data_IF_455231686623
#
_entry.id   IF_455231686623
#
_cell.length_a   1.000
_cell.length_b   1.000
_cell.length_c   1.000
_cell.angle_alpha   90.00
_cell.angle_beta   90.00
_cell.angle_gamma   90.00
#
_symmetry.space_group_name_H-M   'P 1'
#
loop_
_entity.id
_entity.type
_entity.pdbx_description
1 polymer ?
#
# COMPACT_ATOMS: atom_id res chain seq x y z
N UNK A 1 -51.01 -8.93 39.17
CA UNK A 1 -50.39 -7.91 39.96
C UNK A 1 -49.32 -7.80 39.59
N UNK A 2 -48.54 -6.53 39.28
CA UNK A 2 -48.44 -5.10 39.05
C UNK A 2 -47.72 -4.84 38.25
N UNK A 3 -47.35 -4.00 37.38
CA UNK A 3 -47.20 -2.74 36.84
C UNK A 3 -46.58 -1.80 37.57
N UNK A 4 -45.37 -0.94 36.57
CA UNK A 4 -44.87 0.28 36.36
C UNK A 4 -44.29 0.63 38.11
N UNK A 5 -43.29 1.42 37.71
CA UNK A 5 -43.15 2.64 36.94
C UNK A 5 -41.38 2.89 36.23
N UNK A 6 -41.49 4.05 35.59
CA UNK A 6 -39.98 4.91 34.89
C UNK A 6 -39.81 6.29 35.94
N UNK A 7 -38.72 6.08 36.21
CA UNK A 7 -38.04 7.54 36.29
C UNK A 7 -37.21 7.97 35.65
N UNK A 8 -37.24 9.80 34.58
CA UNK A 8 -36.11 10.36 34.21
C UNK A 8 -35.81 11.23 35.43
N UNK A 9 -34.70 12.18 35.10
CA UNK A 9 -34.38 13.37 35.77
C UNK A 9 -34.20 14.24 33.47
N UNK A 10 -34.35 15.68 34.12
CA UNK A 10 -34.07 16.24 32.93
C UNK A 10 -33.10 17.40 33.44
N UNK A 11 -32.87 17.86 32.50
CA UNK A 11 -31.78 19.43 31.73
C UNK A 11 -31.58 20.71 32.94
N UNK A 12 -30.80 20.89 33.40
CA UNK A 12 -30.05 22.31 32.97
C UNK A 12 -28.94 22.45 33.36
N UNK A 13 -27.81 22.78 32.47
CA UNK A 13 -27.53 24.20 31.99
C UNK A 13 -26.12 24.57 32.78
N UNK A 14 -24.78 24.38 32.20
CA UNK A 14 -24.21 25.60 31.68
C UNK A 14 -22.14 24.98 30.81
N UNK A 15 -22.12 25.34 29.83
CA UNK A 15 -20.97 25.88 29.64
C UNK A 15 -19.99 26.02 30.28
N UNK A 16 -18.59 25.34 29.36
CA UNK A 16 -17.30 26.09 28.97
C UNK A 16 -17.38 26.78 28.36
N UNK A 17 -16.38 27.73 28.20
CA UNK A 17 -16.05 28.94 27.64
C UNK A 17 -15.63 28.67 25.77
N UNK A 18 -16.04 28.95 25.02
CA UNK A 18 -15.24 28.91 23.73
C UNK A 18 -14.26 30.24 23.74
N UNK A 19 -12.80 29.98 23.63
CA UNK A 19 -11.68 30.05 23.04
C UNK A 19 -11.19 29.98 21.58
N UNK A 20 -12.07 30.58 20.64
CA UNK A 20 -11.80 31.07 19.33
C UNK A 20 -10.48 31.50 19.02
N UNK A 21 -9.27 30.64 18.76
CA UNK A 21 -8.37 31.21 17.95
C UNK A 21 -8.30 30.92 16.72
N UNK A 22 -8.89 32.04 16.04
CA UNK A 22 -8.78 32.91 14.17
C UNK A 22 -7.09 32.53 14.11
N UNK A 23 -6.70 31.44 13.44
CA UNK A 23 -5.52 32.06 12.81
C UNK A 23 -5.76 31.57 10.80
N UNK A 24 -4.88 32.72 10.27
CA UNK A 24 -5.55 32.79 8.88
C UNK A 24 -5.05 31.42 8.19
N UNK A 25 -5.32 30.94 6.86
CA UNK A 25 -4.99 30.84 5.42
C UNK A 25 -3.93 31.38 5.47
N UNK A 26 -2.73 30.08 5.01
CA UNK A 26 -1.79 30.76 4.43
C UNK A 26 -0.91 30.24 3.56
N UNK A 27 -0.82 29.74 2.16
CA UNK A 27 -0.32 29.04 1.32
C UNK A 27 1.11 29.24 1.17
N UNK A 28 2.39 28.56 1.55
CA UNK A 28 3.22 28.13 0.88
C UNK A 28 4.23 27.00 0.41
N UNK A 29 5.04 27.05 -0.32
CA UNK A 29 5.57 26.21 -1.30
C UNK A 29 6.29 25.20 -1.21
N UNK A 30 6.25 24.16 -2.19
CA UNK A 30 6.76 22.93 -2.34
C UNK A 30 8.23 23.10 -2.96
N UNK A 31 9.52 23.08 -2.74
CA UNK A 31 10.45 23.37 -3.27
C UNK A 31 11.87 23.08 -2.24
N UNK A 32 12.28 21.87 -1.84
CA UNK A 32 13.89 21.73 -1.67
C UNK A 32 14.04 20.36 -2.01
N UNK A 33 14.55 20.59 -3.93
CA UNK A 33 15.30 19.32 -3.98
C UNK A 33 16.66 20.25 -3.93
N UNK A 34 17.96 19.44 -3.92
CA UNK A 34 19.14 19.65 -4.34
C UNK A 34 20.25 20.14 -4.12
N UNK A 35 21.56 19.78 -3.38
CA UNK A 35 23.04 20.60 -3.91
C UNK A 35 22.96 21.22 -2.51
N UNK A 36 24.08 20.89 -1.93
CA UNK A 36 24.71 21.18 -0.55
C UNK A 36 26.21 20.56 -1.59
N UNK A 37 26.93 21.61 -2.08
CA UNK A 37 28.03 21.69 -2.86
C UNK A 37 28.79 23.10 -1.48
N UNK A 38 30.24 22.42 -1.32
CA UNK A 38 31.05 23.22 -0.48
C UNK A 38 31.37 24.67 -0.92
N UNK A 39 31.75 24.95 0.65
CA UNK A 39 32.08 26.07 0.43
C UNK A 39 32.41 27.06 2.00
N UNK A 40 33.49 26.54 2.69
CA UNK A 40 33.73 26.57 4.16
C UNK A 40 34.67 27.61 3.94
N UNK A 41 34.00 29.53 3.90
CA UNK A 41 35.01 30.36 4.41
C UNK A 41 34.71 30.23 5.98
N UNK A 42 36.51 30.76 6.44
CA UNK A 42 36.85 30.89 7.91
C UNK A 42 36.85 32.99 7.68
N UNK A 43 36.33 33.38 8.74
CA UNK A 43 36.97 34.81 9.28
C UNK A 43 37.63 34.45 10.66
N UNK A 44 38.54 34.69 10.86
CA UNK A 44 38.98 35.31 12.28
C UNK A 44 38.62 36.80 12.52
N UNK A 45 38.29 36.64 14.04
CA UNK A 45 38.74 37.71 14.86
C UNK A 45 38.06 37.20 16.47
N UNK A 46 38.46 36.60 17.32
CA UNK A 46 39.82 38.02 18.02
C UNK A 46 39.47 37.25 19.18
N UNK A 47 40.83 36.72 19.76
CA UNK A 47 40.76 36.54 21.52
C UNK A 47 40.63 37.77 22.70
N UNK A 48 39.74 37.79 23.48
CA UNK A 48 39.32 38.56 24.45
C UNK A 48 39.41 37.91 25.87
N UNK A 49 40.24 37.57 27.03
CA UNK A 49 40.25 36.86 27.85
C UNK A 49 39.05 37.26 29.08
N UNK A 50 38.37 36.79 29.41
CA UNK A 50 37.74 36.44 30.73
C UNK A 50 37.33 35.72 31.25
N UNK A 51 37.83 34.99 32.29
CA UNK A 51 37.54 33.11 32.84
C UNK A 51 36.58 33.76 33.90
N UNK A 52 35.41 33.26 33.24
CA UNK A 52 34.25 32.79 34.57
C UNK A 52 32.86 32.46 33.53
N UNK A 53 32.72 32.15 32.43
CA UNK A 53 31.01 32.28 31.79
C UNK A 53 31.21 31.35 31.06
N UNK A 54 32.15 30.08 30.82
CA UNK A 54 31.97 29.14 29.64
C UNK A 54 30.97 27.86 30.20
N UNK A 55 30.97 28.05 31.47
CA UNK A 55 29.95 27.06 31.71
C UNK A 55 28.23 26.97 31.36
N UNK A 56 28.36 28.40 31.36
CA UNK A 56 26.47 28.53 31.52
C UNK A 56 25.71 28.60 30.21
N UNK A 57 27.01 29.08 29.08
CA UNK A 57 26.73 29.63 27.76
C UNK A 57 27.07 27.71 26.86
N UNK A 58 27.96 27.33 27.42
CA UNK A 58 27.62 25.46 26.82
C UNK A 58 26.58 24.97 27.35
N UNK A 59 25.87 25.17 28.47
CA UNK A 59 24.66 24.59 28.71
C UNK A 59 23.60 24.99 27.86
N UNK A 60 23.48 25.95 28.01
CA UNK A 60 22.29 26.68 26.74
C UNK A 60 22.63 26.50 25.34
N UNK A 61 23.80 26.41 24.98
CA UNK A 61 24.06 25.92 23.32
C UNK A 61 23.72 24.55 23.28
N UNK A 62 23.97 23.43 24.84
CA UNK A 62 23.58 22.23 24.39
C UNK A 62 22.14 21.76 24.65
N UNK A 63 21.34 22.96 25.41
CA UNK A 63 19.97 23.09 25.47
C UNK A 63 19.14 23.37 24.39
N UNK A 64 19.81 24.06 23.43
CA UNK A 64 19.39 24.93 22.44
C UNK A 64 19.32 23.68 20.98
N UNK A 65 20.82 22.71 21.22
CA UNK A 65 20.61 21.89 20.03
C UNK A 65 19.98 20.73 20.33
N UNK A 66 19.41 20.22 22.08
CA UNK A 66 19.04 19.20 22.41
C UNK A 66 17.65 19.76 21.96
N UNK A 67 16.82 20.91 21.90
CA UNK A 67 15.70 21.57 22.22
C UNK A 67 15.32 21.31 20.49
N UNK A 68 16.39 21.75 19.70
CA UNK A 68 16.59 21.39 17.86
C UNK A 68 16.45 20.18 17.45
N UNK A 69 16.88 19.48 18.11
CA UNK A 69 16.60 17.81 17.99
C UNK A 69 15.90 16.98 18.15
N UNK A 70 15.19 17.05 18.93
CA UNK A 70 13.81 17.24 19.30
C UNK A 70 12.52 17.37 18.79
N UNK A 71 12.93 18.77 18.25
CA UNK A 71 11.48 19.66 17.26
C UNK A 71 12.09 19.11 15.77
N UNK A 72 13.16 18.86 14.97
CA UNK A 72 13.43 18.25 14.13
C UNK A 72 12.95 16.36 13.74
N UNK A 73 13.15 15.50 15.05
CA UNK A 73 12.49 14.57 15.18
C UNK A 73 11.07 14.64 15.36
N UNK A 74 10.61 14.91 16.20
CA UNK A 74 9.23 15.76 15.84
C UNK A 74 8.64 15.76 14.49
N UNK A 75 9.09 16.73 13.86
CA UNK A 75 9.14 17.26 12.42
C UNK A 75 8.96 15.68 11.52
N UNK A 76 9.41 14.73 11.35
CA UNK A 76 10.13 13.81 10.71
C UNK A 76 8.73 12.82 11.57
N UNK A 77 8.56 12.75 12.53
CA UNK A 77 7.71 11.71 13.31
C UNK A 77 6.43 11.92 12.38
N UNK A 78 5.96 13.55 12.39
CA UNK A 78 4.89 14.00 12.21
C UNK A 78 3.90 13.54 12.86
N UNK A 79 2.22 12.97 12.63
CA UNK A 79 0.95 12.51 13.28
C UNK A 79 1.25 11.08 13.54
N UNK A 80 2.48 10.64 14.19
CA UNK A 80 3.01 9.71 14.86
C UNK A 80 3.02 9.09 16.23
N UNK A 81 2.58 7.90 16.80
CA UNK A 81 2.63 8.17 18.32
C UNK A 81 3.86 7.52 18.52
N UNK A 82 4.50 8.30 19.43
CA UNK A 82 5.94 8.24 20.25
C UNK A 82 6.04 7.69 21.21
N UNK A 83 6.65 6.55 21.68
CA UNK A 83 7.23 5.96 23.30
C UNK A 83 8.32 6.88 23.93
N UNK A 84 7.62 7.14 24.80
CA UNK A 84 8.90 8.09 26.22
C UNK A 84 9.35 6.51 27.31
N UNK A 85 10.50 6.56 27.36
CA UNK A 85 11.00 5.37 27.82
C UNK A 85 12.25 5.73 28.32
N UNK A 86 12.61 5.97 29.70
CA UNK A 86 13.55 6.39 30.60
C UNK A 86 14.18 7.49 30.06
N UNK A 87 13.29 8.95 29.81
CA UNK A 87 14.25 9.71 29.06
C UNK A 87 14.23 9.77 27.61
N UNK A 88 14.12 8.45 26.53
CA UNK A 88 14.33 8.64 25.56
C UNK A 88 13.27 8.62 24.82
N UNK A 89 12.93 9.29 23.74
CA UNK A 89 11.77 9.50 22.75
C UNK A 89 12.21 8.98 21.11
N UNK A 90 11.54 7.78 21.44
CA UNK A 90 11.19 6.59 19.80
C UNK A 90 10.22 6.87 19.45
N UNK A 91 10.61 7.35 18.22
CA UNK A 91 9.39 6.93 16.75
C UNK A 91 9.11 5.08 17.01
N UNK A 92 8.21 4.93 17.80
CA UNK A 92 8.12 3.21 18.31
C UNK A 92 6.57 3.26 18.81
N UNK A 93 5.78 1.97 18.54
CA UNK A 93 4.76 1.88 19.48
C UNK A 93 4.36 0.36 18.89
N UNK A 94 3.91 0.02 20.16
CA UNK A 94 3.11 -1.83 20.98
C UNK A 94 1.49 -1.39 19.79
N UNK A 95 1.51 -2.13 19.29
CA UNK A 95 0.29 -2.27 17.83
C UNK A 95 -0.46 -3.74 18.92
N UNK A 96 0.18 -4.55 19.63
CA UNK A 96 -0.20 -5.37 20.60
C UNK A 96 1.01 -5.23 21.74
N UNK A 97 0.69 -5.89 22.60
CA UNK A 97 1.66 -6.31 23.87
C UNK A 97 2.65 -6.94 23.24
N UNK A 98 2.91 -7.73 22.31
CA UNK A 98 4.03 -8.62 21.64
C UNK A 98 4.26 -8.18 20.50
N UNK A 99 3.79 -6.90 19.90
CA UNK A 99 3.98 -6.61 18.45
C UNK A 99 4.28 -5.02 18.24
N UNK A 100 5.72 -4.69 18.00
CA UNK A 100 5.99 -3.66 18.51
C UNK A 100 6.44 -3.03 16.54
N UNK A 101 6.02 -1.57 16.63
CA UNK A 101 6.24 -1.07 15.37
C UNK A 101 6.95 0.20 15.60
N UNK A 102 8.50 0.20 14.57
CA UNK A 102 9.35 1.18 14.85
C UNK A 102 9.49 1.87 13.51
N UNK A 103 10.29 3.27 13.75
CA UNK A 103 10.64 3.58 12.94
C UNK A 103 12.53 3.46 12.31
N UNK A 104 13.41 3.56 11.48
CA UNK A 104 14.74 2.92 11.46
C UNK A 104 15.78 3.22 12.55
N UNK A 105 16.10 2.17 12.96
CA UNK A 105 17.37 2.41 14.13
C UNK A 105 18.51 3.10 13.35
N UNK A 106 18.81 4.62 12.85
CA UNK A 106 19.70 5.05 12.54
C UNK A 106 21.14 5.05 13.41
N UNK A 107 22.00 5.35 12.64
CA UNK A 107 23.45 5.20 13.12
C UNK A 107 24.05 6.59 12.69
N UNK A 108 25.10 6.75 13.16
CA UNK A 108 25.24 8.54 12.85
C UNK A 108 24.39 9.45 12.45
N UNK A 109 25.05 10.79 11.75
CA UNK A 109 24.08 11.92 11.17
C UNK A 109 22.75 11.51 10.88
N UNK A 110 21.93 10.09 10.71
CA UNK A 110 20.85 10.02 10.39
C UNK A 110 20.23 10.03 11.82
N UNK A 111 20.86 9.37 13.25
CA UNK A 111 20.23 9.42 14.46
C UNK A 111 19.68 11.16 15.02
N UNK A 112 20.20 11.71 14.31
CA UNK A 112 19.49 13.64 14.60
C UNK A 112 18.46 13.47 14.63
N UNK A 113 17.90 13.37 13.38
CA UNK A 113 16.27 13.09 12.98
C UNK A 113 15.87 11.63 12.89
N UNK A 114 15.97 10.55 12.92
CA UNK A 114 15.23 9.02 13.38
C UNK A 114 15.84 8.70 14.61
N UNK A 115 15.35 7.18 15.32
CA UNK A 115 15.79 7.08 16.81
C UNK A 115 17.20 6.34 16.17
N UNK A 116 18.03 7.00 17.30
CA UNK A 116 19.40 6.46 17.33
C UNK A 116 19.29 5.08 17.69
N UNK A 117 19.94 4.11 17.36
CA UNK A 117 20.11 2.85 17.10
C UNK A 117 20.52 2.38 18.54
N UNK A 118 21.59 2.83 19.34
CA UNK A 118 21.68 2.62 20.33
C UNK A 118 20.86 3.04 21.94
N UNK A 119 19.93 4.16 21.73
CA UNK A 119 18.93 4.07 22.42
C UNK A 119 17.88 3.22 21.84
N UNK A 120 17.31 2.89 20.99
CA UNK A 120 16.32 1.56 20.74
C UNK A 120 16.82 0.45 21.27
N UNK A 121 18.27 -0.23 21.06
CA UNK A 121 18.82 -1.04 21.56
C UNK A 121 18.52 -1.32 23.34
N UNK A 122 18.92 -0.20 23.87
CA UNK A 122 18.82 0.18 25.21
C UNK A 122 17.47 0.18 26.28
N UNK A 123 16.19 0.61 25.07
CA UNK A 123 15.26 0.29 25.52
C UNK A 123 14.33 -1.10 25.20
N UNK A 124 14.92 -1.58 23.83
CA UNK A 124 14.85 -2.93 24.00
C UNK A 124 15.47 -4.10 25.18
N UNK A 125 16.66 -3.45 25.21
CA UNK A 125 17.23 -4.58 26.38
C UNK A 125 16.66 -4.29 27.43
N UNK A 126 16.29 -3.20 27.98
CA UNK A 126 15.67 -2.99 29.42
C UNK A 126 14.59 -3.22 29.78
N UNK A 127 13.28 -3.38 28.70
CA UNK A 127 12.27 -4.09 28.93
C UNK A 127 11.72 -5.59 28.08
N UNK A 128 12.89 -5.91 27.43
CA UNK A 128 12.61 -7.10 26.47
C UNK A 128 13.75 -8.28 26.70
N UNK A 129 14.78 -8.35 27.53
CA UNK A 129 15.98 -8.64 27.78
C UNK A 129 15.70 -9.70 27.00
N UNK A 130 16.37 -10.58 26.52
CA UNK A 130 16.39 -11.57 25.66
C UNK A 130 15.13 -12.39 25.05
N UNK A 131 14.60 -11.70 24.71
CA UNK A 131 12.90 -11.59 24.53
C UNK A 131 12.18 -10.70 23.54
N UNK A 132 13.35 -9.81 22.62
CA UNK A 132 12.81 -9.47 21.68
C UNK A 132 13.88 -9.98 20.00
N UNK A 133 12.89 -9.87 18.82
CA UNK A 133 13.83 -10.32 17.85
C UNK A 133 13.19 -8.64 17.17
N UNK A 134 14.12 -8.75 15.87
CA UNK A 134 13.96 -7.12 15.13
C UNK A 134 13.60 -8.08 13.40
N UNK A 135 12.98 -7.33 13.14
CA UNK A 135 12.43 -7.57 11.39
C UNK A 135 12.63 -6.38 10.37
N UNK A 136 13.69 -6.37 10.05
CA UNK A 136 13.76 -4.95 8.62
C UNK A 136 13.41 -5.39 7.31
N UNK A 137 12.44 -4.25 7.05
CA UNK A 137 12.00 -4.53 6.25
C UNK A 137 12.40 -3.80 4.64
N UNK A 138 13.70 -2.78 5.24
CA UNK A 138 14.09 -2.31 3.75
C UNK A 138 14.68 -3.18 3.12
N UNK A 139 14.72 -2.58 1.72
CA UNK A 139 15.45 -3.21 0.72
C UNK A 139 16.75 -2.53 0.73
N UNK A 140 16.45 -1.07 1.19
CA UNK A 140 17.66 -0.08 0.68
C UNK A 140 18.44 0.41 1.83
N UNK A 141 18.43 -0.48 3.13
CA UNK A 141 19.02 0.00 4.34
C UNK A 141 19.78 -1.91 5.23
N UNK A 142 20.91 -1.75 6.08
CA UNK A 142 20.77 -3.01 6.96
C UNK A 142 21.76 -1.67 7.76
N UNK A 143 21.69 -2.68 9.13
CA UNK A 143 23.05 -2.33 9.95
C UNK A 143 23.38 -3.89 10.62
N UNK A 144 24.35 -3.50 11.59
CA UNK A 144 25.19 -4.65 11.98
C UNK A 144 24.46 -5.53 12.99
N UNK A 145 23.77 -6.77 12.67
CA UNK A 145 22.62 -7.52 12.84
C UNK A 145 23.35 -7.99 14.93
N UNK A 146 24.82 -7.38 15.16
CA UNK A 146 25.06 -7.90 16.49
C UNK A 146 24.56 -6.83 17.55
N UNK A 147 24.22 -5.90 16.96
CA UNK A 147 24.04 -4.51 17.90
C UNK A 147 22.36 -5.17 18.35
N UNK A 148 21.70 -6.28 18.03
CA UNK A 148 20.28 -6.43 18.75
C UNK A 148 20.49 -8.40 18.77
N UNK A 149 22.26 -8.23 19.20
CA UNK A 149 22.66 -9.45 19.82
C UNK A 149 21.94 -10.78 18.36
N UNK A 150 22.77 -10.46 17.23
CA UNK A 150 21.96 -11.31 16.30
C UNK A 150 20.76 -11.54 15.56
N UNK A 151 19.71 -11.24 16.98
CA UNK A 151 18.13 -11.59 16.86
C UNK A 151 17.73 -10.71 15.08
N UNK A 152 18.12 -10.40 14.61
CA UNK A 152 17.44 -9.57 13.51
C UNK A 152 17.59 -10.64 11.89
N UNK A 153 16.40 -10.39 11.30
CA UNK A 153 15.92 -11.26 10.32
C UNK A 153 15.41 -10.02 9.34
N UNK A 154 16.20 -10.01 8.09
CA UNK A 154 15.75 -9.44 7.00
C UNK A 154 14.42 -9.85 5.70
N UNK A 155 13.26 -9.09 5.58
CA UNK A 155 12.09 -9.18 4.47
C UNK A 155 11.86 -7.96 3.67
N UNK A 156 13.42 -8.39 2.77
CA UNK A 156 12.54 -6.47 2.33
C UNK A 156 12.36 -6.32 0.91
N UNK A 157 11.70 -5.40 0.90
CA UNK A 157 10.64 -4.87 -0.65
C UNK A 157 10.81 -3.44 -0.58
N UNK A 158 10.76 -3.15 -1.80
CA UNK A 158 10.90 -1.14 -1.76
C UNK A 158 9.97 -0.55 -1.39
N UNK A 159 10.16 0.89 -0.86
CA UNK A 159 9.17 1.81 -0.67
C UNK A 159 8.14 2.36 -1.13
N UNK A 160 7.16 2.30 -0.71
CA UNK A 160 5.86 2.64 -1.33
C UNK A 160 5.45 1.40 -2.26
N UNK A 161 6.30 0.02 -2.07
CA UNK A 161 5.39 -0.80 -3.25
C UNK A 161 5.05 -1.68 -1.86
N UNK A 162 4.58 -3.18 -2.73
CA UNK A 162 4.01 -4.33 -1.72
C UNK A 162 5.34 -5.47 -2.48
N UNK A 163 5.02 -6.38 -1.26
CA UNK A 163 6.09 -7.59 -1.44
C UNK A 163 5.31 -8.46 -2.51
N UNK A 164 6.30 -9.81 -2.51
CA UNK A 164 5.67 -10.72 -2.89
C UNK A 164 4.71 -11.26 -2.05
N UNK A 165 3.24 -12.09 -1.97
CA UNK A 165 2.92 -13.02 -1.37
C UNK A 165 4.14 -13.99 -0.69
N UNK A 166 4.73 -14.48 -1.00
CA UNK A 166 5.47 -15.61 -0.24
C UNK A 166 6.42 -14.75 0.50
N UNK A 167 6.63 -13.87 0.67
CA UNK A 167 7.97 -13.19 1.26
C UNK A 167 6.65 -12.82 2.36
N UNK A 168 5.28 -12.45 2.05
CA UNK A 168 4.75 -12.32 3.49
C UNK A 168 4.29 -13.37 4.28
N UNK A 169 3.97 -14.47 3.89
CA UNK A 169 4.31 -15.85 4.01
C UNK A 169 5.47 -16.01 4.61
N UNK A 170 6.48 -16.24 4.23
CA UNK A 170 8.03 -16.14 5.13
C UNK A 170 8.00 -15.37 6.49
N UNK A 171 7.71 -14.20 6.10
CA UNK A 171 7.81 -13.03 7.40
C UNK A 171 6.41 -13.56 8.32
N UNK A 172 5.20 -13.85 8.44
CA UNK A 172 4.11 -14.45 9.07
C UNK A 172 4.98 -15.30 10.07
N UNK A 173 5.24 -16.66 9.09
CA UNK A 173 5.24 -18.06 9.75
C UNK A 173 6.80 -17.59 11.05
N UNK A 174 7.66 -17.37 10.68
CA UNK A 174 8.59 -16.22 11.18
C UNK A 174 8.41 -15.51 12.18
N UNK A 175 7.10 -14.54 12.20
CA UNK A 175 7.20 -13.55 13.39
C UNK A 175 6.18 -15.32 14.61
N UNK A 176 5.29 -16.03 13.53
CA UNK A 176 4.43 -17.15 14.76
C UNK A 176 6.07 -17.94 15.29
N UNK A 177 6.50 -18.16 14.43
CA UNK A 177 7.36 -18.92 15.08
C UNK A 177 8.39 -18.54 16.52
N UNK A 178 8.81 -17.50 16.60
CA UNK A 178 9.23 -16.35 17.38
C UNK A 178 8.77 -16.59 18.68
N UNK A 179 6.71 -15.79 18.04
CA UNK A 179 6.41 -15.62 19.23
C UNK A 179 5.59 -16.94 19.99
N UNK A 180 6.08 -17.96 19.88
CA UNK A 180 5.02 -19.34 20.10
C UNK A 180 6.13 -19.97 20.44
N UNK A 181 7.62 -19.22 20.72
CA UNK A 181 8.50 -19.89 21.67
C UNK A 181 8.69 -19.58 22.84
N UNK A 182 7.76 -18.49 23.34
CA UNK A 182 8.04 -18.08 24.92
C UNK A 182 6.96 -17.17 24.91
N UNK A 183 5.89 -16.47 25.76
CA UNK A 183 4.96 -16.63 25.83
C UNK A 183 5.87 -14.72 26.30
N UNK A 184 6.93 -14.26 27.15
CA UNK A 184 7.56 -13.13 26.95
C UNK A 184 8.08 -12.38 25.52
N UNK A 185 7.98 -13.06 24.36
CA UNK A 185 8.70 -12.76 23.22
C UNK A 185 8.31 -11.86 22.45
N UNK A 186 8.98 -10.66 21.81
CA UNK A 186 7.94 -9.29 21.26
C UNK A 186 8.79 -9.63 19.92
N UNK A 187 7.94 -9.32 19.04
CA UNK A 187 8.50 -9.33 17.77
C UNK A 187 8.74 -7.58 17.34
N UNK A 188 9.90 -6.80 16.86
CA UNK A 188 9.81 -5.76 16.46
C UNK A 188 9.97 -5.62 14.88
N UNK A 189 9.23 -4.71 14.40
CA UNK A 189 9.37 -4.88 12.95
C UNK A 189 9.14 -3.21 12.99
N UNK A 190 10.41 -3.20 11.86
CA UNK A 190 10.38 -1.53 11.22
C UNK A 190 10.83 -1.67 9.16
N UNK A 191 10.89 -0.30 9.34
CA UNK A 191 11.52 -0.01 7.73
C UNK A 191 11.65 1.59 7.71
N UNK A 192 11.77 2.03 7.07
CA UNK A 192 12.08 3.83 7.34
C UNK A 192 11.19 4.36 8.00
N UNK A 193 10.17 4.64 7.14
CA UNK A 193 9.29 5.46 7.89
C UNK A 193 8.30 4.83 9.43
N UNK A 194 8.57 3.37 9.45
CA UNK A 194 7.81 2.74 10.22
C UNK A 194 6.47 3.16 10.11
N UNK A 195 5.66 2.75 8.83
CA UNK A 195 4.20 3.43 8.25
C UNK A 195 3.48 2.65 7.33
N UNK A 196 3.54 2.57 6.06
CA UNK A 196 3.33 1.89 4.99
C UNK A 196 3.88 -0.02 5.01
N UNK A 197 5.23 0.11 4.76
CA UNK A 197 5.61 -1.30 4.81
C UNK A 197 5.65 -1.72 5.79
N UNK A 198 5.62 -0.86 7.33
CA UNK A 198 5.65 -2.09 8.50
C UNK A 198 4.45 -2.01 8.58
N UNK A 199 3.30 -1.35 8.37
CA UNK A 199 1.77 -1.68 8.64
C UNK A 199 1.06 -3.07 7.25
N UNK A 200 2.08 -3.01 6.13
CA UNK A 200 1.13 -4.27 5.92
C UNK A 200 1.95 -5.32 6.38
N UNK A 201 3.01 -5.07 6.61
CA UNK A 201 3.75 -6.77 7.41
C UNK A 201 2.63 -6.96 8.67
N UNK A 202 2.59 -6.18 9.66
CA UNK A 202 2.14 -6.05 10.55
C UNK A 202 0.41 -6.79 10.53
N UNK A 203 -0.17 -5.81 9.94
CA UNK A 203 -1.72 -5.99 9.20
C UNK A 203 -1.63 -7.44 9.01
N UNK A 204 -0.82 -7.84 7.86
CA UNK A 204 -1.14 -9.28 7.12
C UNK A 204 -0.35 -10.29 8.76
N UNK A 205 0.26 -10.03 9.50
CA UNK A 205 0.42 -10.90 10.54
C UNK A 205 -0.47 -11.17 11.23
N UNK A 206 -1.57 -10.20 12.02
CA UNK A 206 -2.36 -9.86 12.43
C UNK A 206 -3.49 -10.73 11.83
N UNK A 207 -3.89 -10.76 10.53
CA UNK A 207 -4.57 -11.38 9.76
C UNK A 207 -4.37 -12.74 9.81
N UNK A 208 -2.56 -13.60 9.83
CA UNK A 208 -2.40 -14.90 10.14
C UNK A 208 -2.66 -15.47 11.34
N UNK A 209 -3.18 -14.70 12.20
CA UNK A 209 -3.69 -14.60 13.82
C UNK A 209 -5.12 -15.26 13.65
N UNK A 210 -6.15 -15.06 12.67
CA UNK A 210 -7.02 -14.79 12.59
C UNK A 210 -7.90 -13.64 12.75
N UNK A 211 -7.52 -12.25 12.94
CA UNK A 211 -7.85 -11.22 12.76
C UNK A 211 -8.47 -10.69 11.20
N UNK A 212 -9.78 -10.25 11.07
CA UNK A 212 -10.37 -9.78 9.58
C UNK A 212 -8.97 -8.40 9.25
N UNK A 213 -9.11 -8.66 7.92
CA UNK A 213 -7.91 -7.10 7.59
C UNK A 213 -8.40 -6.03 7.81
N UNK A 214 -9.62 -5.93 7.58
CA UNK A 214 -9.99 -4.59 7.91
C UNK A 214 -9.88 -3.59 9.39
N UNK A 215 -10.25 -4.92 10.59
CA UNK A 215 -9.76 -4.73 11.78
C UNK A 215 -8.38 -4.51 11.76
N UNK A 216 -7.57 -5.70 11.87
CA UNK A 216 -6.25 -5.79 11.29
C UNK A 216 -5.87 -3.97 10.86
N UNK A 217 -6.18 -3.56 9.85
CA UNK A 217 -5.61 -2.11 9.33
C UNK A 217 -5.97 -0.98 10.20
N UNK A 218 -7.38 -1.36 10.69
CA UNK A 218 -8.10 -0.12 11.95
C UNK A 218 -6.95 -0.38 13.03
N UNK A 219 -6.82 -1.55 13.82
CA UNK A 219 -6.15 -1.46 15.13
C UNK A 219 -4.71 -0.71 14.65
N UNK A 220 -3.40 -1.29 13.55
CA UNK A 220 -2.32 -0.53 12.87
C UNK A 220 -2.61 0.87 12.93
N UNK A 221 -3.69 1.45 12.33
CA UNK A 221 -3.89 3.12 11.97
C UNK A 221 -4.09 3.53 13.66
N UNK A 222 -4.75 3.04 14.39
CA UNK A 222 -4.78 3.85 15.96
C UNK A 222 -4.05 3.41 16.63
N UNK A 223 -2.99 2.71 16.53
CA UNK A 223 -1.97 2.52 17.66
C UNK A 223 -0.76 2.99 17.27
N UNK A 224 -0.52 3.25 15.71
CA UNK A 224 0.81 3.90 15.37
C UNK A 224 0.73 5.25 15.00
N UNK A 225 -0.96 5.98 14.30
CA UNK A 225 -1.27 6.93 14.22
C UNK A 225 -1.93 7.32 15.23
N UNK A 226 -1.99 9.58 15.23
CA UNK A 226 -2.74 10.20 15.65
C UNK A 226 -3.65 10.58 14.91
N UNK A 227 -3.93 10.29 13.66
CA UNK A 227 -4.69 10.77 12.83
C UNK A 227 -5.13 9.38 11.81
N UNK A 228 -4.91 8.58 12.52
CA UNK A 228 -6.01 7.36 12.03
C UNK A 228 -5.62 6.65 10.48
N UNK A 229 -4.23 7.25 10.21
CA UNK A 229 -3.69 7.21 8.62
C UNK A 229 -2.34 6.29 8.83
N UNK A 230 -2.96 4.83 8.95
CA UNK A 230 -2.07 3.84 9.02
C UNK A 230 -1.36 3.01 7.83
N UNK A 231 -1.56 2.00 7.39
CA UNK A 231 -1.52 1.87 5.92
C UNK A 231 -2.41 2.82 5.19
N UNK A 232 -1.80 4.05 4.04
CA UNK A 232 -2.56 4.82 3.41
C UNK A 232 -2.83 4.28 2.04
N UNK A 233 -1.60 3.59 1.55
CA UNK A 233 -1.40 3.62 -0.03
C UNK A 233 -2.22 2.18 -0.37
N UNK A 234 -3.03 2.62 -1.02
CA UNK A 234 -4.73 1.09 -1.73
C UNK A 234 -3.82 0.06 -1.74
N UNK A 235 -2.40 -0.20 -2.75
CA UNK A 235 -2.40 -0.95 -3.35
C UNK A 235 -1.37 -1.68 -1.86
N UNK A 236 -1.27 -1.24 -0.66
CA UNK A 236 -0.63 -1.69 0.93
C UNK A 236 -2.06 -2.43 1.28
N UNK A 237 -3.10 -1.93 1.06
CA UNK A 237 -4.15 -2.47 1.50
C UNK A 237 -4.64 -3.37 0.52
N UNK A 238 -4.96 -3.52 -0.02
CA UNK A 238 -5.34 -4.38 -1.36
C UNK A 238 -4.46 -6.01 -1.10
N UNK A 239 -2.75 -5.64 -0.48
CA UNK A 239 -2.60 -7.20 -0.22
C UNK A 239 -2.85 -7.49 1.28
N UNK A 240 -2.84 -6.71 1.98
CA UNK A 240 -3.58 -7.22 2.93
C UNK A 240 -4.58 -8.37 2.77
N UNK A 241 -5.87 -7.49 2.15
CA UNK A 241 -7.05 -8.24 1.64
C UNK A 241 -6.87 -9.86 1.05
N UNK A 242 -5.93 -9.66 0.03
CA UNK A 242 -5.25 -11.19 -0.78
C UNK A 242 -5.04 -11.72 -0.02
N UNK A 243 -3.82 -11.21 0.93
CA UNK A 243 -3.43 -12.49 1.78
C UNK A 243 -4.62 -12.48 2.67
N UNK A 244 -5.91 -12.14 2.91
CA UNK A 244 -6.63 -12.65 3.48
C UNK A 244 -7.28 -13.78 2.83
N UNK A 245 -7.92 -13.75 1.90
CA UNK A 245 -8.73 -14.64 1.03
C UNK A 245 -7.47 -15.97 0.76
N UNK A 246 -6.31 -15.59 0.81
CA UNK A 246 -5.48 -16.86 1.02
C UNK A 246 -5.26 -18.13 1.91
N UNK A 247 -5.95 -17.42 2.98
CA UNK A 247 -5.46 -18.16 4.31
C UNK A 247 -6.41 -19.08 5.08
N UNK A 248 -6.53 -20.16 5.15
CA UNK A 248 -7.05 -21.26 5.76
C UNK A 248 -7.23 -21.59 6.68
N UNK A 249 -8.36 -21.59 7.41
CA UNK A 249 -8.27 -21.81 9.47
C UNK A 249 -8.58 -23.23 9.66
N UNK A 250 -8.22 -23.99 10.03
CA UNK A 250 -8.63 -25.62 10.29
C UNK A 250 -9.32 -25.86 11.53
N UNK A 251 -10.13 -26.15 11.82
CA UNK A 251 -11.08 -26.51 12.47
C UNK A 251 -10.03 -27.14 13.88
N UNK A 252 -10.01 -26.39 15.05
CA UNK A 252 -9.25 -26.79 16.06
C UNK A 252 -8.17 -25.47 16.82
N UNK A 253 -8.50 -25.73 18.49
CA UNK A 253 -7.71 -24.43 18.76
C UNK A 253 -6.10 -24.69 18.77
N UNK A 254 -5.27 -23.83 18.38
CA UNK A 254 -4.25 -23.06 18.15
C UNK A 254 -3.69 -23.47 17.05
N UNK A 255 -4.38 -23.31 15.94
CA UNK A 255 -3.26 -23.74 14.67
C UNK A 255 -3.08 -22.99 14.07
N UNK A 256 -1.49 -23.53 13.28
CA UNK A 256 -1.40 -21.98 12.13
C UNK A 256 -2.44 -22.23 10.87
N UNK A 257 -3.01 -20.98 9.95
CA UNK A 257 -3.86 -21.19 9.06
C UNK A 257 -3.29 -22.18 8.11
N UNK A 258 -3.59 -22.91 6.98
CA UNK A 258 -3.03 -23.01 5.48
C UNK A 258 -2.98 -22.08 4.97
N UNK A 259 -1.85 -21.36 4.39
CA UNK A 259 -1.33 -21.00 3.56
C UNK A 259 -1.50 -21.22 2.28
N UNK A 260 -2.20 -20.75 0.98
CA UNK A 260 -2.50 -21.31 0.19
C UNK A 260 -2.32 -20.16 -1.11
N UNK A 261 -0.59 -20.01 -0.93
CA UNK A 261 -0.24 -18.65 -2.13
C UNK A 261 -0.61 -19.44 -3.85
N UNK A 262 -1.08 -18.58 -4.39
CA UNK A 262 -1.35 -18.77 -5.64
C UNK A 262 -0.25 -18.91 -6.67
N UNK A 263 -0.06 -20.13 -7.40
CA UNK A 263 0.25 -19.56 -8.50
C UNK A 263 0.25 -18.34 -9.63
N UNK A 264 1.55 -17.98 -10.13
CA UNK A 264 1.32 -17.05 -10.96
C UNK A 264 0.45 -17.38 -12.47
N UNK A 265 -0.57 -16.87 -12.55
CA UNK A 265 -1.21 -17.47 -13.62
C UNK A 265 -1.24 -16.67 -14.35
N UNK A 266 -0.59 -16.33 -16.00
CA UNK A 266 -0.27 -15.30 -16.94
C UNK A 266 -1.52 -15.00 -17.43
N UNK A 267 -1.53 -13.55 -17.64
CA UNK A 267 -2.73 -12.80 -17.94
C UNK A 267 -2.77 -12.15 -19.13
N UNK A 268 -3.10 -12.19 -19.98
CA UNK A 268 -2.89 -11.01 -21.54
C UNK A 268 -3.85 -9.60 -21.11
N UNK A 269 -3.14 -8.45 -21.16
CA UNK A 269 -3.10 -7.37 -20.65
C UNK A 269 -3.33 -6.64 -22.15
N UNK A 270 -4.17 -6.85 -22.88
CA UNK A 270 -5.14 -5.89 -23.71
C UNK A 270 -5.54 -4.46 -24.09
N UNK A 271 -5.63 -4.16 -23.09
CA UNK A 271 -6.36 -2.25 -23.04
C UNK A 271 -5.92 -1.61 -21.72
N UNK A 272 -5.11 -0.58 -21.90
CA UNK A 272 -5.57 0.47 -21.13
C UNK A 272 -6.41 1.57 -21.21
N UNK A 273 -7.12 1.77 -20.23
CA UNK A 273 -8.29 3.37 -20.57
C UNK A 273 -7.91 3.86 -19.02
N UNK A 274 -8.25 5.45 -19.52
CA UNK A 274 -7.99 6.42 -18.67
C UNK A 274 -9.65 7.20 -18.98
N UNK A 275 -10.90 6.85 -17.94
CA UNK A 275 -12.28 7.96 -18.10
C UNK A 275 -11.78 8.91 -17.49
N UNK A 276 -12.86 10.04 -18.28
CA UNK A 276 -12.98 11.25 -17.39
C UNK A 276 -11.69 12.32 -17.27
N UNK A 277 -10.90 12.37 -17.99
CA UNK A 277 -9.61 12.84 -17.97
C UNK A 277 -9.73 14.23 -18.35
N UNK A 278 -8.96 15.37 -17.43
CA UNK A 278 -8.82 17.10 -17.71
C UNK A 278 -8.05 17.20 -18.36
N UNK A 279 -8.02 18.57 -19.11
CA UNK A 279 -6.70 19.01 -19.94
C UNK A 279 -5.81 18.35 -20.13
N UNK A 280 -6.07 16.98 -20.35
CA UNK A 280 -5.17 16.10 -21.04
C UNK A 280 -5.11 15.11 -21.99
N UNK A 281 -4.55 15.24 -23.38
CA UNK A 281 -4.19 14.35 -24.76
C UNK A 281 -3.57 13.06 -24.46
N UNK A 282 -2.87 13.16 -23.64
CA UNK A 282 -2.09 11.95 -23.38
C UNK A 282 -1.67 11.72 -21.98
N UNK A 283 -0.96 10.21 -21.62
CA UNK A 283 -0.29 9.99 -20.64
C UNK A 283 0.88 9.01 -20.80
N UNK A 284 1.87 8.74 -20.63
CA UNK A 284 2.80 7.68 -20.49
C UNK A 284 2.71 6.86 -19.42
N UNK A 285 2.82 5.91 -19.93
CA UNK A 285 2.75 4.40 -18.38
C UNK A 285 3.75 3.49 -18.35
N UNK A 286 3.86 2.84 -17.35
CA UNK A 286 5.19 2.09 -17.24
C UNK A 286 4.34 0.79 -17.03
N UNK A 287 4.53 -0.74 -17.28
CA UNK A 287 4.11 -1.77 -17.10
C UNK A 287 5.36 -2.53 -16.59
N UNK A 288 5.46 -2.76 -15.18
CA UNK A 288 6.40 -3.75 -14.17
C UNK A 288 5.77 -4.91 -13.87
N UNK A 289 6.93 -5.98 -13.62
CA UNK A 289 5.99 -7.11 -12.38
C UNK A 289 7.44 -7.55 -11.58
N UNK A 290 6.91 -8.16 -10.59
CA UNK A 290 7.64 -8.86 -9.87
C UNK A 290 7.98 -10.18 -9.73
N UNK A 291 9.54 -10.21 -10.49
CA UNK A 291 10.09 -11.13 -11.04
C UNK A 291 10.73 -12.30 -9.40
N UNK A 292 9.91 -13.43 -9.09
CA UNK A 292 10.59 -14.40 -7.96
C UNK A 292 11.63 -15.29 -8.57
N UNK A 293 13.29 -14.97 -7.88
CA UNK A 293 14.49 -15.58 -8.21
C UNK A 293 14.49 -16.88 -7.18
N UNK A 294 15.13 -18.26 -7.43
CA UNK A 294 15.21 -18.59 -6.49
C UNK A 294 16.48 -18.18 -5.89
N UNK A 295 16.44 -18.49 -4.02
CA UNK A 295 17.77 -17.78 -3.36
C UNK A 295 18.05 -16.61 -3.36
N UNK A 296 16.78 -15.69 -3.51
CA UNK A 296 16.74 -14.44 -3.43
C UNK A 296 15.50 -13.86 -2.36
N UNK A 297 15.60 -13.19 -1.69
CA UNK A 297 14.39 -13.06 -0.56
C UNK A 297 13.81 -11.84 -1.25
N UNK A 298 14.08 -10.72 -2.03
CA UNK A 298 13.53 -10.13 -2.94
C UNK A 298 14.36 -9.61 -4.19
N UNK A 299 13.64 -9.07 -5.37
CA UNK A 299 14.56 -8.23 -6.06
C UNK A 299 13.62 -6.52 -6.39
N UNK A 300 13.70 -5.53 -7.39
CA UNK A 300 13.08 -4.95 -8.11
C UNK A 300 12.09 -5.72 -9.10
N UNK A 301 11.49 -4.78 -9.36
CA UNK A 301 10.10 -4.80 -10.55
C UNK A 301 11.33 -4.55 -11.97
N UNK A 302 10.60 -5.80 -12.75
CA UNK A 302 10.80 -6.32 -14.23
C UNK A 302 10.46 -4.74 -14.89
N UNK A 303 10.70 -4.18 -15.65
CA UNK A 303 9.93 -3.34 -16.68
C UNK A 303 9.81 -4.20 -18.04
N UNK A 304 8.41 -3.94 -18.57
CA UNK A 304 7.97 -5.13 -19.20
C UNK A 304 7.30 -4.18 -20.28
N UNK A 305 6.93 -3.31 -20.45
CA UNK A 305 6.73 -2.21 -21.13
C UNK A 305 6.63 -0.58 -21.39
N UNK A 306 6.58 0.30 -22.16
CA UNK A 306 6.62 1.64 -21.76
C UNK A 306 5.81 2.25 -23.47
N UNK A 307 4.70 3.18 -22.91
CA UNK A 307 4.02 3.40 -23.76
C UNK A 307 3.09 5.12 -23.46
N UNK A 308 2.41 5.02 -24.36
CA UNK A 308 1.09 6.23 -24.32
C UNK A 308 0.09 6.21 -24.46
N UNK A 309 -0.89 6.31 -23.03
CA UNK A 309 -2.30 6.37 -23.37
C UNK A 309 -2.72 7.58 -24.19
N UNK A 310 -3.33 8.08 -25.01
CA UNK A 310 -3.44 9.29 -26.11
C UNK A 310 -5.06 9.02 -26.23
N UNK A 311 -5.77 10.37 -26.43
CA UNK A 311 -7.20 10.50 -26.58
C UNK A 311 -7.32 9.83 -28.01
N UNK A 312 -8.52 9.24 -27.97
CA UNK A 312 -9.56 8.62 -29.32
C UNK A 312 -9.68 9.48 -29.75
N UNK A 313 -9.49 9.65 -31.30
CA UNK A 313 -9.88 10.41 -32.49
C UNK A 313 -11.21 9.70 -32.99
N UNK A 314 -12.15 10.13 -33.30
CA UNK A 314 -13.49 9.86 -33.70
C UNK A 314 -12.71 9.76 -35.15
N UNK A 315 -13.66 8.25 -35.14
CA UNK A 315 -12.96 7.49 -36.98
C UNK A 315 -11.90 6.69 -36.55
N UNK A 316 -11.15 6.50 -35.66
CA UNK A 316 -10.13 5.85 -35.17
C UNK A 316 -10.40 4.09 -34.89
N UNK A 317 -11.68 3.03 -35.50
CA UNK A 317 -12.17 1.66 -35.17
C UNK A 317 -10.48 0.94 -34.83
N UNK A 318 -10.27 0.55 -34.10
CA UNK A 318 -9.28 -0.93 -34.11
C UNK A 318 -10.12 -2.09 -34.53
N UNK A 319 -10.18 -2.44 -35.63
CA UNK A 319 -10.78 -3.36 -36.37
C UNK A 319 -10.81 -4.85 -36.05
N UNK A 320 -9.56 -5.07 -34.95
CA UNK A 320 -9.30 -5.95 -33.62
C UNK A 320 -9.66 -5.62 -32.47
N UNK A 321 -10.15 -4.61 -31.96
CA UNK A 321 -11.27 -4.74 -30.14
C UNK A 321 -12.10 -5.73 -29.95
N UNK A 322 -12.39 -6.69 -29.07
CA UNK A 322 -12.95 -7.71 -28.52
C UNK A 322 -14.16 -6.93 -27.99
N UNK A 323 -15.11 -7.50 -28.93
CA UNK A 323 -16.49 -6.36 -28.29
C UNK A 323 -17.43 -6.84 -27.28
N UNK A 324 -16.53 -7.62 -26.64
CA UNK A 324 -17.09 -8.36 -25.33
C UNK A 324 -16.31 -8.90 -24.39
N UNK A 325 -16.53 -8.83 -23.44
CA UNK A 325 -15.65 -9.42 -22.31
C UNK A 325 -16.06 -10.23 -20.97
N UNK A 326 -15.54 -11.11 -20.94
CA UNK A 326 -16.26 -11.98 -19.66
C UNK A 326 -15.65 -11.62 -18.43
N UNK A 327 -17.14 -11.75 -17.77
CA UNK A 327 -16.67 -11.93 -16.30
C UNK A 327 -17.34 -12.68 -15.12
N UNK A 328 -16.75 -13.17 -14.61
CA UNK A 328 -17.37 -14.48 -13.46
C UNK A 328 -17.96 -13.87 -12.49
N UNK A 329 -18.89 -13.57 -12.48
CA UNK A 329 -20.06 -13.60 -11.30
C UNK A 329 -20.35 -14.15 -10.14
N UNK A 330 -19.65 -14.41 -9.23
CA UNK A 330 -19.77 -14.93 -7.54
C UNK A 330 -21.13 -14.74 -7.19
N UNK A 331 -22.14 -15.54 -6.82
CA UNK A 331 -23.13 -15.15 -5.99
C UNK A 331 -23.03 -14.74 -4.83
N UNK A 332 -23.50 -13.62 -4.38
CA UNK A 332 -23.68 -12.83 -2.92
C UNK A 332 -24.74 -13.63 -2.53
N UNK A 333 -25.10 -14.75 -2.10
CA UNK A 333 -25.98 -15.22 -1.01
C UNK A 333 -25.74 -16.62 0.05
N UNK A 334 -26.22 -16.90 0.60
CA UNK A 334 -26.16 -17.95 2.04
C UNK A 334 -25.20 -19.06 1.74
N UNK A 335 -24.61 -19.40 3.28
CA UNK A 335 -24.10 -20.44 3.13
C UNK A 335 -24.84 -21.65 3.72
N UNK A 336 -25.08 -22.02 2.61
CA UNK A 336 -25.83 -23.63 2.93
C UNK A 336 -26.30 -23.86 1.41
N UNK A 337 -25.75 -24.54 0.46
CA UNK A 337 -25.91 -25.82 -0.73
C UNK A 337 -24.78 -26.09 -1.43
N UNK A 338 -24.25 -27.12 -1.39
CA UNK A 338 -23.11 -27.72 -2.15
C UNK A 338 -23.45 -28.57 -3.04
N UNK A 339 -23.70 -27.40 -4.34
CA UNK A 339 -23.84 -28.09 -5.69
C UNK A 339 -22.69 -27.51 -6.06
N UNK A 340 -22.45 -28.44 -7.30
CA UNK A 340 -21.44 -28.17 -8.13
C UNK A 340 -21.62 -26.52 -8.85
N UNK A 341 -20.97 -25.69 -8.29
CA UNK A 341 -21.07 -24.30 -8.63
C UNK A 341 -20.79 -23.90 -10.32
N UNK A 342 -21.85 -23.90 -11.32
CA UNK A 342 -21.39 -23.58 -12.37
C UNK A 342 -21.28 -22.06 -12.88
N UNK A 343 -19.84 -21.35 -13.09
CA UNK A 343 -20.24 -20.03 -13.31
C UNK A 343 -20.56 -19.19 -13.74
N UNK A 344 -21.41 -18.25 -13.55
CA UNK A 344 -22.31 -17.49 -14.50
C UNK A 344 -21.41 -16.54 -15.21
N UNK A 345 -21.61 -16.20 -16.61
CA UNK A 345 -21.14 -15.59 -17.42
C UNK A 345 -22.02 -14.62 -17.57
N UNK A 346 -20.77 -13.30 -17.41
CA UNK A 346 -22.06 -12.09 -18.22
C UNK A 346 -20.89 -11.78 -19.35
N UNK A 347 -21.67 -11.58 -19.93
CA UNK A 347 -20.74 -10.71 -21.58
C UNK A 347 -21.12 -9.62 -21.62
N UNK A 348 -19.98 -8.31 -21.42
CA UNK A 348 -20.31 -7.38 -21.49
C UNK A 348 -20.16 -6.28 -23.05
N UNK A 349 -20.92 -5.98 -23.20
CA UNK A 349 -20.41 -4.93 -25.13
C UNK A 349 -19.76 -4.47 -24.76
N UNK A 350 -18.43 -3.59 -25.13
CA UNK A 350 -17.81 -2.05 -24.99
C UNK A 350 -18.59 -1.66 -26.23
N UNK A 351 -19.38 -0.89 -26.25
CA UNK A 351 -19.68 -0.13 -26.36
C UNK A 351 -19.10 1.13 -26.92
N UNK A 352 -18.09 1.07 -27.28
CA UNK A 352 -17.30 2.64 -28.09
C UNK A 352 -17.74 3.89 -28.03
N UNK A 353 -19.35 3.52 -27.84
CA UNK A 353 -19.78 5.68 -27.70
C UNK A 353 -19.64 5.81 -25.79
N UNK A 354 -18.23 6.86 -25.84
CA UNK A 354 -18.25 7.56 -25.35
C UNK A 354 -19.88 8.07 -24.91
N UNK A 355 -20.16 7.71 -23.61
CA UNK A 355 -21.66 8.47 -23.29
C UNK A 355 -22.10 10.22 -24.21
N UNK A 356 -23.14 10.37 -23.91
CA UNK A 356 -23.65 11.61 -24.73
C UNK A 356 -23.10 12.56 -24.12
N UNK A 357 -22.37 13.09 -23.03
CA UNK A 357 -21.64 13.71 -22.08
C UNK A 357 -20.35 13.88 -22.47
N UNK A 358 -19.63 13.57 -23.74
CA UNK A 358 -18.43 13.87 -24.06
C UNK A 358 -16.95 13.93 -23.28
N UNK A 359 -16.96 13.01 -22.19
CA UNK A 359 -15.92 12.60 -21.80
C UNK A 359 -14.49 12.12 -21.97
N UNK A 360 -13.68 12.92 -21.68
CA UNK A 360 -12.58 12.41 -22.56
C UNK A 360 -11.73 11.31 -22.17
N UNK A 361 -11.60 10.08 -22.98
CA UNK A 361 -11.29 8.92 -22.59
C UNK A 361 -9.49 8.70 -23.24
N UNK A 362 -8.46 8.48 -22.64
CA UNK A 362 -7.13 8.40 -23.21
C UNK A 362 -7.37 6.79 -22.94
N UNK A 363 -6.69 6.32 -24.18
CA UNK A 363 -6.61 4.80 -24.50
C UNK A 363 -5.04 4.49 -25.00
N UNK A 364 -4.91 3.43 -24.72
CA UNK A 364 -3.99 2.55 -25.53
C UNK A 364 -4.05 0.93 -25.81
N UNK A 365 -4.40 0.50 -26.72
CA UNK A 365 -4.70 -1.04 -27.47
C UNK A 365 -3.26 -1.97 -27.34
N UNK A 366 -3.00 -2.78 -27.13
CA UNK A 366 -1.52 -3.68 -27.57
C UNK A 366 -2.27 -4.57 -28.49
N UNK A 367 -1.37 -4.12 -30.06
CA UNK A 367 -1.58 -5.05 -30.98
C UNK A 367 -1.31 -6.24 -31.01
N UNK A 368 -0.34 -6.84 -29.96
CA UNK A 368 -0.01 -7.90 -29.46
C UNK A 368 0.00 -8.17 -27.83
N UNK A 369 -1.00 -8.40 -27.33
CA UNK A 369 -1.63 -8.41 -25.94
C UNK A 369 -0.20 -8.89 -25.08
N UNK A 370 0.01 -7.61 -24.14
CA UNK A 370 1.08 -7.95 -23.34
C UNK A 370 0.70 -8.99 -22.07
N UNK A 371 1.68 -9.91 -22.16
CA UNK A 371 1.55 -11.13 -20.82
C UNK A 371 2.04 -10.67 -19.50
N UNK A 372 1.44 -10.64 -18.71
CA UNK A 372 1.70 -10.34 -16.98
C UNK A 372 1.60 -11.43 -16.09
N UNK A 373 2.13 -11.67 -15.21
CA UNK A 373 2.26 -12.40 -14.00
C UNK A 373 2.28 -12.37 -12.70
N UNK A 374 1.87 -13.09 -11.50
CA UNK A 374 2.22 -12.44 -10.46
C UNK A 374 1.82 -11.31 -10.01
N UNK A 375 2.66 -10.37 -9.69
CA UNK A 375 2.54 -9.31 -8.64
C UNK A 375 2.65 -7.79 -10.04
N UNK A 376 1.94 -7.15 -10.42
CA UNK A 376 1.93 -6.35 -11.44
C UNK A 376 2.07 -4.72 -10.95
N UNK A 377 2.63 -3.98 -11.28
CA UNK A 377 2.77 -2.59 -11.19
C UNK A 377 2.65 -2.13 -12.45
N UNK A 378 1.50 -0.47 -12.26
CA UNK A 378 1.30 -0.23 -14.17
C UNK A 378 1.75 1.53 -12.91
N UNK A 379 2.45 2.47 -13.41
CA UNK A 379 2.56 3.88 -12.95
C UNK A 379 2.44 4.69 -14.34
N UNK A 380 1.89 5.81 -14.03
CA UNK A 380 1.39 7.03 -14.85
C UNK A 380 2.22 8.36 -14.50
N UNK A 381 2.56 8.51 -16.25
CA UNK A 381 3.46 10.16 -15.92
C UNK A 381 3.06 10.81 -16.77
N UNK A 382 2.84 11.95 -16.56
CA UNK A 382 2.33 13.27 -17.37
C UNK A 382 3.34 12.82 -18.84
N UNK A 383 4.46 13.05 -18.40
CA UNK A 383 5.32 12.50 -19.73
C UNK A 383 6.54 11.92 -19.59
N UNK A 384 7.12 11.28 -20.71
CA UNK A 384 8.18 10.60 -20.45
C UNK A 384 9.66 11.39 -19.24
N UNK A 385 9.79 12.54 -19.63
CA UNK A 385 10.27 13.55 -18.11
C UNK A 385 9.39 14.34 -17.46
N UNK A 386 8.58 13.53 -16.86
CA UNK A 386 7.25 14.34 -16.10
C UNK A 386 7.37 13.73 -14.49
N UNK A 387 6.38 14.19 -13.86
CA UNK A 387 6.29 14.00 -12.43
C UNK A 387 5.40 12.60 -12.47
N UNK A 388 5.88 11.65 -11.59
CA UNK A 388 4.53 10.26 -11.37
C UNK A 388 2.69 10.94 -11.34
N UNK A 389 2.18 10.80 -11.83
CA UNK A 389 0.61 11.30 -11.45
C UNK A 389 0.17 10.21 -10.44
N UNK A 390 0.38 8.92 -10.97
CA UNK A 390 0.14 7.22 -9.94
C UNK A 390 0.17 6.28 -10.21
N UNK A 391 0.31 5.32 -9.67
CA UNK A 391 -0.15 4.11 -9.82
C UNK A 391 -0.89 3.16 -9.19
N UNK A 392 -0.86 1.94 -9.61
CA UNK A 392 -1.59 1.09 -8.90
C UNK A 392 -1.03 -0.42 -8.91
N UNK A 393 -0.64 -1.54 -8.11
CA UNK A 393 -0.60 -2.60 -7.70
C UNK A 393 -1.43 -3.45 -7.73
N UNK A 394 -1.44 -4.53 -8.40
CA UNK A 394 -2.32 -5.75 -8.19
C UNK A 394 -1.41 -7.05 -8.49
N UNK A 395 -2.12 -8.16 -7.82
CA UNK A 395 -1.75 -9.67 -8.34
C UNK A 395 -2.74 -10.67 -8.82
N UNK A 396 -1.96 -10.77 -10.24
CA UNK A 396 -2.91 -11.53 -11.55
C UNK A 396 -3.94 -12.75 -10.99
N UNK A 397 -3.10 -13.56 -9.69
CA UNK A 397 -4.46 -14.60 -9.71
C UNK A 397 -5.72 -14.33 -8.95
N UNK A 398 -5.89 -12.83 -8.69
CA UNK A 398 -7.22 -12.18 -8.18
C UNK A 398 -7.97 -11.10 -8.80
N UNK A 399 -7.56 -11.52 -9.93
CA UNK A 399 -8.14 -11.09 -11.36
C UNK A 399 -9.47 -11.85 -11.70
N UNK A 400 -10.69 -11.77 -11.18
CA UNK A 400 -11.80 -12.61 -11.53
C UNK A 400 -12.66 -13.13 -12.74
N UNK A 401 -12.35 -11.02 -13.39
CA UNK A 401 -12.97 -10.66 -14.44
C UNK A 401 -11.81 -10.43 -16.06
N UNK A 402 -12.26 -10.38 -16.82
CA UNK A 402 -11.44 -10.28 -17.75
C UNK A 402 -11.53 -8.09 -17.84
N UNK A 403 -11.74 -7.66 -16.84
CA UNK A 403 -11.91 -5.86 -16.40
C UNK A 403 -11.51 -5.69 -15.19
N UNK A 404 -10.33 -5.19 -14.83
CA UNK A 404 -10.09 -4.47 -13.48
C UNK A 404 -10.36 -2.78 -13.89
N UNK A 405 -10.62 -2.38 -12.93
CA UNK A 405 -11.07 -0.78 -12.79
C UNK A 405 -10.70 -0.35 -11.11
N UNK A 406 -9.58 1.00 -11.42
CA UNK A 406 -9.36 1.67 -10.17
C UNK A 406 -10.31 3.05 -10.32
N UNK A 407 -11.09 3.37 -9.09
CA UNK A 407 -11.52 4.96 -8.61
C UNK A 407 -9.69 5.39 -8.71
N UNK A 408 -9.92 6.86 -8.47
CA UNK A 408 -9.01 7.69 -7.82
C UNK A 408 -8.76 7.43 -6.14
N UNK A 409 -9.76 6.64 -5.96
CA UNK A 409 -9.53 6.42 -4.47
C UNK A 409 -8.65 4.93 -4.12
N UNK A 410 -8.89 4.28 -5.34
CA UNK A 410 -7.93 3.08 -5.29
C UNK A 410 -6.62 2.96 -5.91
N UNK A 411 -6.05 4.31 -6.39
CA UNK A 411 -4.74 4.57 -6.90
C UNK A 411 -3.94 4.93 -5.64
N UNK A 412 -2.58 4.68 -6.07
CA UNK A 412 -1.49 5.05 -4.99
C UNK A 412 -0.67 6.49 -5.61
N UNK A 413 -0.48 7.29 -4.55
CA UNK A 413 0.48 8.34 -4.43
C UNK A 413 -0.06 9.59 -5.41
N UNK A 414 -1.38 9.48 -5.44
CA UNK A 414 -2.33 10.85 -6.82
C UNK A 414 -1.91 11.94 -6.06
N UNK A 415 -1.23 12.48 -5.82
CA UNK A 415 -0.11 14.22 -5.58
C UNK A 415 -1.44 15.06 -6.80
N UNK A 416 -0.58 16.16 -6.48
CA UNK A 416 -1.88 17.56 -7.38
C UNK A 416 -1.98 17.52 -8.42
N UNK A 417 -1.14 17.01 -9.29
CA UNK A 417 -0.82 16.65 -11.13
C UNK A 417 -1.78 15.95 -11.35
N UNK A 418 -1.81 14.35 -10.33
CA UNK A 418 -2.18 13.63 -10.66
C UNK A 418 -3.86 14.06 -10.53
N UNK A 419 -4.28 14.48 -9.42
CA UNK A 419 -5.51 15.11 -9.02
C UNK A 419 -6.18 15.89 -10.21
N UNK A 420 -5.70 17.27 -10.92
CA UNK A 420 -5.72 17.78 -11.66
C UNK A 420 -6.00 17.14 -13.13
N UNK A 421 -5.67 15.86 -13.51
CA UNK A 421 -5.96 15.52 -14.78
C UNK A 421 -7.30 14.51 -14.16
N UNK A 422 -7.78 14.01 -12.95
CA UNK A 422 -8.83 13.27 -12.86
C UNK A 422 -9.86 14.01 -12.48
N UNK A 423 -10.96 13.74 -13.20
CA UNK A 423 -12.42 14.51 -13.19
C UNK A 423 -13.15 13.59 -12.33
N UNK A 424 -14.13 14.36 -11.68
CA UNK A 424 -14.96 13.77 -10.45
C UNK A 424 -15.37 12.28 -10.41
N UNK A 425 -15.83 11.75 -11.94
CA UNK A 425 -15.80 9.97 -12.65
C UNK A 425 -14.61 9.37 -13.26
N UNK A 426 -13.61 9.93 -12.79
CA UNK A 426 -12.30 9.40 -12.93
C UNK A 426 -12.36 7.63 -12.90
N UNK A 427 -11.42 7.15 -14.05
CA UNK A 427 -11.27 5.43 -13.32
C UNK A 427 -10.22 5.43 -14.23
N UNK A 428 -9.80 4.13 -13.89
CA UNK A 428 -8.71 3.37 -14.79
C UNK A 428 -8.83 2.27 -15.04
N UNK A 429 -8.96 1.90 -16.10
CA UNK A 429 -9.67 0.12 -16.45
C UNK A 429 -8.17 -0.29 -16.99
N UNK A 430 -7.97 -1.49 -16.88
CA UNK A 430 -7.34 -2.47 -16.92
C UNK A 430 -7.80 -3.53 -17.64
N UNK A 431 -8.04 -3.69 -19.62
CA UNK A 431 -8.49 -4.96 -19.46
C UNK A 431 -8.00 -5.97 -20.07
N UNK A 432 -8.00 -7.29 -19.52
CA UNK A 432 -7.34 -8.92 -19.66
C UNK A 432 -8.01 -9.33 -20.92
N UNK A 433 -7.29 -10.46 -21.37
CA UNK A 433 -7.86 -11.54 -22.32
C UNK A 433 -8.93 -12.77 -20.97
N UNK A 434 -9.51 -13.34 -21.40
CA UNK A 434 -9.96 -14.44 -20.66
C UNK A 434 -9.20 -15.15 -19.97
N UNK A 435 -9.39 -15.44 -18.81
CA UNK A 435 -8.78 -16.40 -17.83
C UNK A 435 -8.07 -17.51 -18.35
N UNK A 436 -7.11 -17.79 -18.47
CA UNK A 436 -6.56 -18.87 -18.81
C UNK A 436 -7.32 -20.01 -18.14
N UNK A 437 -8.18 -20.90 -18.56
CA UNK A 437 -8.90 -21.83 -17.96
C UNK A 437 -7.83 -23.17 -18.06
N UNK A 438 -6.95 -23.67 -17.15
CA UNK A 438 -6.54 -24.57 -16.91
C UNK A 438 -7.72 -25.60 -16.52
N UNK A 439 -9.02 -25.50 -16.40
CA UNK A 439 -9.78 -26.90 -16.37
C UNK A 439 -9.72 -28.03 -17.11
N UNK A 440 -9.52 -29.21 -16.83
CA UNK A 440 -9.08 -30.05 -17.50
C UNK A 440 -10.85 -30.49 -18.09
N UNK A 441 -11.85 -29.82 -18.14
CA UNK A 441 -13.38 -29.98 -18.79
C UNK A 441 -13.64 -29.28 -19.44
N UNK A 442 -12.90 -27.72 -19.69
CA UNK A 442 -13.69 -26.94 -20.71
C UNK A 442 -13.28 -27.30 -22.48
N UNK A 443 -14.58 -27.55 -23.27
CA UNK A 443 -14.19 -27.84 -24.44
C UNK A 443 -14.15 -26.29 -24.85
N UNK A 444 -13.03 -25.65 -24.95
CA UNK A 444 -12.71 -24.47 -25.66
C UNK A 444 -13.71 -23.98 -26.81
N UNK A 445 -14.16 -25.72 -27.54
CA UNK A 445 -14.98 -25.43 -28.56
C UNK A 445 -16.14 -25.21 -28.61
N UNK A 446 -16.79 -25.12 -27.15
CA UNK A 446 -17.90 -24.47 -26.60
C UNK A 446 -17.83 -23.00 -26.77
N UNK A 447 -16.91 -22.44 -26.02
CA UNK A 447 -16.96 -20.93 -25.93
C UNK A 447 -16.94 -20.59 -26.95
N UNK A 448 -16.31 -20.73 -28.31
CA UNK A 448 -15.79 -20.29 -29.89
C UNK A 448 -17.69 -20.64 -30.04
N UNK A 449 -18.15 -21.57 -29.91
CA UNK A 449 -19.07 -21.69 -30.61
C UNK A 449 -20.41 -20.59 -30.50
N UNK A 450 -20.58 -20.75 -28.68
CA UNK A 450 -21.50 -19.41 -28.35
C UNK A 450 -21.18 -18.04 -28.92
N UNK A 451 -19.52 -17.71 -29.30
CA UNK A 451 -19.69 -16.63 -29.85
C UNK A 451 -19.35 -16.41 -31.35
N UNK A 452 -19.66 -17.53 -32.11
CA UNK A 452 -19.91 -17.68 -33.46
C UNK A 452 -21.59 -17.98 -33.85
N UNK A 453 -22.20 -18.27 -32.64
CA UNK A 453 -23.35 -18.26 -32.92
C UNK A 453 -24.30 -17.19 -32.60
N UNK A 454 -23.99 -16.12 -31.47
CA UNK A 454 -24.44 -14.92 -31.33
C UNK A 454 -24.25 -14.16 -32.31
N UNK A 455 -23.16 -14.82 -33.70
CA UNK A 455 -22.50 -13.43 -34.67
C UNK A 455 -23.44 -14.13 -36.04
N UNK A 456 -23.73 -15.55 -36.08
CA UNK A 456 -25.05 -15.78 -37.28
C UNK A 456 -26.65 -15.23 -36.70
N UNK A 457 -27.01 -15.42 -35.55
CA UNK A 457 -28.61 -14.93 -35.34
C UNK A 457 -28.23 -13.46 -35.12
N UNK A 458 -27.24 -12.66 -35.56
CA UNK A 458 -27.68 -10.87 -35.70
C UNK A 458 -27.51 -10.62 -37.13
N UNK A 459 -26.34 -11.75 -38.19
CA UNK A 459 -26.57 -11.22 -39.62
C UNK A 459 -27.61 -11.92 -40.23
N UNK A 460 -29.12 -12.65 -39.85
CA UNK A 460 -29.75 -13.07 -39.94
C UNK A 460 -30.93 -12.25 -40.32
N UNK A 461 -31.14 -11.36 -39.05
CA UNK A 461 -32.18 -10.22 -38.58
C UNK A 461 -31.53 -8.63 -39.31
N UNK A 462 -30.51 -8.58 -39.85
CA UNK A 462 -30.39 -7.40 -40.39
C UNK A 462 -30.44 -7.91 -42.17
N UNK A 463 -30.65 -8.69 -42.44
CA UNK A 463 -30.90 -8.81 -43.92
C UNK A 463 -32.43 -9.23 -44.20
N UNK A 464 -33.30 -9.13 -43.21
CA UNK A 464 -34.41 -9.40 -43.31
C UNK A 464 -35.52 -8.18 -42.88
N UNK A 465 -35.03 -6.97 -42.94
CA UNK A 465 -36.11 -5.24 -42.87
C UNK A 465 -35.49 -4.42 -43.59
#
# INVERSE_FOLDING_TARGET
MGKFLCWCPSKSDFVPHSLSCLFPSSDWPSSFSDRFTTGAKFSKEGAGHDGTLGALDGHQSLLNYLARVFFIRNLVSKKRRRLVVAGYDLDMSYITDRLLAMSFPAEHMRAMYRNPLWQVKSVLDMRHEGHYKVYNLCAEQNYDVSHFHGRVEVYPFDDNHVPPLSLIKLFCESVHAWLSRDPQNVAVIHCMAGKGRTGLMVCSYLVFTGMSADNALQLYADRRTTNNEGVSIPSQRRYVRYWSEILSFPRGLNTTPDVNVPQPQSRELRRIRLYDTLDINSVFFVVSELQENPGQAYQPPVELTRKYCRQMKQGQHHTSSPRYYLSFVKKEGDEKVKEQEVPRFVVQMDTESSDPYKKTCLDYYFDCPLQVAGDVRVVFYEKTIGGRLFYACFHTAFITSSLLQFSRRDLDKVGRKGRSICGPTFCLELLFGPANSKHPNFPLHEASNLLSDSFHEKEALHCSR
#
